data_IF_208599196228
#
_entry.id   IF_208599196228
#
_cell.length_a   1.000
_cell.length_b   1.000
_cell.length_c   1.000
_cell.angle_alpha   90.00
_cell.angle_beta   90.00
_cell.angle_gamma   90.00
#
_symmetry.space_group_name_H-M   'P 1'
#
loop_
_entity.id
_entity.type
_entity.pdbx_description
1 polymer ?
#
# COMPACT_ATOMS: atom_id res chain seq x y z
N UNK A 1 -2.64 25.32 -7.47
CA UNK A 1 -2.99 23.98 -8.31
C UNK A 1 -1.86 23.46 -8.72
N UNK A 2 -1.29 22.32 -8.33
CA UNK A 2 -0.42 21.58 -8.71
C UNK A 2 -0.68 20.69 -9.80
N UNK A 3 -1.09 20.90 -11.12
CA UNK A 3 -0.82 19.62 -11.92
C UNK A 3 0.12 18.88 -11.82
N UNK A 4 0.20 17.82 -11.37
CA UNK A 4 1.20 16.53 -11.41
C UNK A 4 0.53 15.41 -11.60
N UNK A 5 0.68 15.03 -12.57
CA UNK A 5 0.54 13.43 -12.76
C UNK A 5 -0.53 13.25 -13.20
N UNK A 6 -1.31 13.51 -14.24
CA UNK A 6 -2.54 12.52 -14.61
C UNK A 6 -1.57 11.23 -15.22
N UNK A 7 -0.98 10.53 -14.65
CA UNK A 7 -0.27 9.13 -15.11
C UNK A 7 -1.86 8.05 -14.68
N UNK A 8 -2.11 7.33 -15.18
CA UNK A 8 -2.97 6.22 -15.12
C UNK A 8 -2.04 5.34 -13.96
N UNK A 9 -1.80 5.43 -12.96
CA UNK A 9 -1.52 4.56 -12.35
C UNK A 9 -1.97 3.26 -12.26
N UNK A 10 -1.54 2.05 -12.33
CA UNK A 10 -2.08 0.75 -12.88
C UNK A 10 -1.40 0.00 -11.87
N UNK A 11 -1.94 -0.04 -10.26
CA UNK A 11 -1.35 -0.42 -9.14
C UNK A 11 -1.64 -1.86 -9.84
N UNK A 12 -0.90 -2.96 -9.46
CA UNK A 12 -1.53 -4.38 -9.02
C UNK A 12 -2.33 -4.18 -8.24
N UNK A 13 -3.56 -5.32 -8.54
CA UNK A 13 -4.59 -5.96 -7.41
C UNK A 13 -3.31 -7.61 -6.40
N UNK A 14 -2.99 -7.12 -5.48
CA UNK A 14 -1.84 -7.85 -5.04
C UNK A 14 -2.50 -9.06 -4.57
N UNK A 15 -1.97 -10.36 -4.74
CA UNK A 15 -2.26 -11.70 -4.26
C UNK A 15 -2.18 -12.11 -2.86
N UNK A 16 -1.10 -11.29 -2.05
CA UNK A 16 -0.99 -11.62 -0.51
C UNK A 16 0.43 -12.46 -0.63
N UNK A 17 1.16 -12.78 -1.96
CA UNK A 17 2.07 -14.06 -1.88
C UNK A 17 3.13 -13.98 -0.70
N UNK A 18 3.77 -12.91 -0.80
CA UNK A 18 4.73 -12.08 -0.11
C UNK A 18 4.97 -12.62 1.06
N UNK A 19 4.32 -11.63 2.11
CA UNK A 19 4.35 -11.05 3.34
C UNK A 19 4.05 -12.62 4.37
N UNK A 20 4.42 -12.54 6.03
CA UNK A 20 4.21 -13.07 6.96
C UNK A 20 3.06 -13.76 6.89
N UNK A 21 2.68 -15.14 6.93
CA UNK A 21 0.99 -15.72 7.10
C UNK A 21 0.02 -14.95 7.73
N UNK A 22 0.77 -14.73 8.81
CA UNK A 22 0.08 -14.04 9.58
C UNK A 22 -0.17 -12.74 10.45
N UNK A 23 0.25 -11.83 9.11
CA UNK A 23 0.84 -10.51 9.06
C UNK A 23 -1.09 -9.39 8.92
N UNK A 24 -0.80 -8.65 8.82
CA UNK A 24 -1.94 -7.47 8.28
C UNK A 24 -1.77 -7.79 7.01
N UNK A 25 -0.58 -7.23 6.44
CA UNK A 25 -0.64 -7.29 5.09
C UNK A 25 -1.11 -8.60 4.04
N UNK A 26 -0.67 -10.25 5.22
CA UNK A 26 -1.24 -11.22 4.16
C UNK A 26 -3.21 -11.18 4.73
N UNK A 27 -3.06 -10.82 5.39
CA UNK A 27 -4.78 -10.74 5.73
C UNK A 27 -5.42 -9.76 4.65
N UNK A 28 -5.28 -8.45 5.36
CA UNK A 28 -6.13 -7.43 4.33
C UNK A 28 -5.72 -7.61 2.67
N UNK A 29 -4.80 -8.14 2.27
CA UNK A 29 -4.57 -8.01 1.08
C UNK A 29 -5.52 -9.18 0.19
N UNK A 30 -5.58 -9.90 1.47
CA UNK A 30 -6.50 -11.46 0.46
C UNK A 30 -7.93 -10.51 0.90
N UNK A 31 -8.25 -10.27 1.65
CA UNK A 31 -9.83 -9.91 1.95
C UNK A 31 -9.93 -8.55 1.22
N UNK A 32 -8.94 -7.59 0.99
CA UNK A 32 -9.05 -6.50 0.52
C UNK A 32 -8.99 -6.72 -1.62
N UNK A 33 -8.52 -7.70 -1.94
CA UNK A 33 -8.51 -8.67 -3.27
C UNK A 33 -9.91 -8.66 -4.10
N UNK A 34 -10.73 -9.08 -2.91
CA UNK A 34 -11.45 -9.54 -2.88
C UNK A 34 -12.96 -9.03 -2.74
N UNK A 35 -12.91 -8.33 -2.14
CA UNK A 35 -13.64 -6.74 -1.97
C UNK A 35 -13.22 -5.77 -3.06
N UNK A 36 -12.31 -5.58 -3.70
CA UNK A 36 -11.84 -4.97 -4.53
C UNK A 36 -12.38 -5.01 -5.68
N UNK A 37 -12.14 -6.63 -6.20
CA UNK A 37 -12.77 -7.22 -7.54
C UNK A 37 -14.76 -7.10 -7.16
N UNK A 38 -15.23 -7.40 -6.29
CA UNK A 38 -16.66 -7.29 -6.23
C UNK A 38 -16.92 -5.70 -6.20
N UNK A 39 -15.97 -4.57 -5.59
CA UNK A 39 -15.99 -3.34 -5.86
C UNK A 39 -16.38 -2.88 -7.66
N UNK A 40 -14.80 -3.28 -8.10
CA UNK A 40 -14.68 -3.08 -9.25
C UNK A 40 -16.20 -3.31 -10.27
N UNK A 41 -16.73 -4.64 -10.27
CA UNK A 41 -17.69 -4.86 -10.66
C UNK A 41 -19.04 -4.29 -10.74
N UNK A 42 -19.20 -3.80 -9.60
CA UNK A 42 -20.59 -3.58 -9.03
C UNK A 42 -20.43 -1.90 -9.49
N UNK A 43 -19.66 -1.24 -9.46
CA UNK A 43 -19.32 0.07 -9.97
C UNK A 43 -18.75 0.19 -11.06
N UNK A 44 -18.35 -1.21 -12.00
CA UNK A 44 -17.84 -1.03 -13.32
C UNK A 44 -16.20 -0.15 -13.46
N UNK A 45 -16.07 0.11 -12.49
CA UNK A 45 -14.11 0.56 -12.42
C UNK A 45 -13.63 -0.78 -13.51
N UNK A 46 -12.77 -0.50 -14.55
CA UNK A 46 -11.99 -0.68 -15.16
C UNK A 46 -11.03 -1.90 -14.71
N UNK A 47 -11.13 -3.08 -14.64
CA UNK A 47 -9.89 -3.80 -14.29
C UNK A 47 -9.56 -5.54 -15.02
N UNK A 48 -8.86 -6.04 -14.95
CA UNK A 48 -8.09 -7.16 -15.51
C UNK A 48 -7.58 -8.25 -14.71
N UNK A 49 -7.95 -9.54 -14.32
CA UNK A 49 -7.72 -10.62 -13.93
C UNK A 49 -6.27 -10.93 -14.91
N UNK A 50 -5.16 -10.48 -14.73
CA UNK A 50 -4.09 -10.96 -16.24
C UNK A 50 -3.02 -11.75 -15.31
N UNK A 51 -3.12 -12.12 -13.71
CA UNK A 51 -2.48 -13.09 -13.17
C UNK A 51 -1.03 -12.66 -13.36
N UNK A 52 -0.50 -13.31 -12.68
CA UNK A 52 1.31 -12.88 -12.44
C UNK A 52 2.28 -14.62 -12.35
N UNK A 53 3.41 -14.22 -13.10
CA UNK A 53 4.29 -15.20 -13.03
C UNK A 53 5.39 -14.85 -11.59
N UNK A 54 5.88 -15.59 -11.23
CA UNK A 54 7.17 -15.19 -9.99
C UNK A 54 8.06 -16.14 -10.92
N UNK A 55 8.74 -15.76 -11.47
CA UNK A 55 10.22 -16.73 -12.19
C UNK A 55 11.14 -16.62 -11.77
N UNK A 56 12.08 -17.70 -11.42
CA UNK A 56 13.39 -18.47 -11.15
C UNK A 56 14.34 -19.36 -11.83
N UNK A 57 15.47 -18.93 -11.53
CA UNK A 57 16.33 -18.60 -11.92
C UNK A 57 17.16 -20.35 -11.12
N UNK A 58 18.10 -21.00 -11.63
CA UNK A 58 18.57 -22.91 -11.01
C UNK A 58 18.80 -22.67 -9.14
N UNK A 59 19.35 -21.63 -8.74
CA UNK A 59 19.55 -20.92 -7.80
C UNK A 59 18.32 -20.90 -6.67
N UNK A 60 16.71 -20.24 -7.27
CA UNK A 60 15.85 -19.91 -6.92
C UNK A 60 14.76 -20.49 -6.59
N UNK A 61 15.08 -21.73 -7.38
CA UNK A 61 13.73 -22.82 -7.40
C UNK A 61 13.31 -23.03 -5.92
N UNK A 62 14.02 -23.07 -4.68
CA UNK A 62 13.28 -23.10 -3.58
C UNK A 62 12.52 -22.35 -3.13
N UNK A 63 12.63 -21.15 -3.33
CA UNK A 63 12.01 -19.54 -3.37
C UNK A 63 10.29 -19.91 -3.68
N UNK A 64 10.34 -20.21 -5.49
CA UNK A 64 9.62 -20.38 -5.51
C UNK A 64 8.40 -21.63 -5.10
N UNK A 65 8.99 -22.80 -4.93
CA UNK A 65 8.31 -23.69 -4.10
C UNK A 65 7.92 -23.51 -2.73
N UNK A 66 8.81 -22.79 -1.93
CA UNK A 66 8.54 -22.26 -0.49
C UNK A 66 7.06 -21.29 -0.23
N UNK A 67 7.03 -20.28 -1.60
CA UNK A 67 6.33 -19.44 -2.19
C UNK A 67 4.74 -20.30 -1.90
N UNK A 68 4.59 -21.27 -3.11
CA UNK A 68 3.94 -22.25 -3.33
C UNK A 68 3.33 -23.08 -1.90
N UNK A 69 4.03 -23.49 -1.28
CA UNK A 69 3.77 -24.37 0.33
C UNK A 69 2.96 -23.30 0.91
N UNK A 70 3.32 -22.04 1.26
CA UNK A 70 2.94 -21.35 1.90
C UNK A 70 1.89 -20.69 1.17
N UNK A 71 1.27 -20.61 -0.29
CA UNK A 71 -0.11 -20.33 -0.22
C UNK A 71 -0.78 -21.19 0.06
N UNK A 72 -0.79 -22.97 -0.14
CA UNK A 72 -1.66 -23.90 0.31
C UNK A 72 -1.73 -23.52 1.56
N UNK A 73 -1.09 -23.15 2.47
CA UNK A 73 -1.50 -23.20 4.08
C UNK A 73 -2.53 -21.93 4.42
N UNK A 74 -2.43 -20.51 3.38
CA UNK A 74 -2.77 -19.79 3.93
C UNK A 74 -4.66 -19.75 3.93
N UNK A 75 -5.15 -19.23 4.88
CA UNK A 75 -6.55 -19.47 5.63
C UNK A 75 -7.08 -18.39 5.27
N UNK A 76 -8.37 -18.64 4.97
CA UNK A 76 -9.22 -17.15 4.75
C UNK A 76 -9.52 -16.05 5.79
N UNK A 77 -8.81 -14.84 5.36
CA UNK A 77 -9.07 -13.96 6.77
C UNK A 77 -10.66 -13.13 7.09
N UNK A 78 -10.62 -13.41 8.53
CA UNK A 78 -11.69 -12.96 9.01
C UNK A 78 -12.77 -11.90 8.27
N UNK A 79 -14.17 -11.92 8.24
CA UNK A 79 -14.85 -11.00 7.56
C UNK A 79 -14.99 -11.74 6.34
N UNK A 80 -14.33 -12.96 5.32
CA UNK A 80 -14.39 -13.13 4.24
C UNK A 80 -16.08 -14.16 4.43
N UNK A 81 -16.34 -14.31 3.50
CA UNK A 81 -17.89 -14.40 3.18
C UNK A 81 -17.54 -15.95 3.31
N UNK A 82 -18.68 -16.86 3.55
CA UNK A 82 -18.76 -18.17 3.86
C UNK A 82 -19.75 -18.90 2.96
N UNK A 83 -19.53 -19.79 2.51
CA UNK A 83 -19.38 -20.68 1.36
C UNK A 83 -21.00 -20.28 1.04
N UNK A 84 -20.83 -19.92 -0.82
CA UNK A 84 -22.24 -19.50 -1.28
C UNK A 84 -22.87 -18.00 -1.30
N UNK A 85 -21.87 -17.27 -0.24
CA UNK A 85 -22.54 -16.03 -0.38
C UNK A 85 -20.75 -15.21 -1.07
N UNK A 86 -20.96 -14.99 -2.41
CA UNK A 86 -19.25 -14.09 -2.93
C UNK A 86 -19.62 -14.35 -4.53
N UNK A 87 -18.25 -13.38 -4.59
CA UNK A 87 -18.18 -13.12 -6.13
C UNK A 87 -17.21 -14.14 -6.92
N UNK A 88 -18.18 -15.32 -8.15
CA UNK A 88 -17.30 -16.24 -9.22
C UNK A 88 -17.51 -17.63 -9.00
N UNK A 89 -17.67 -18.38 -9.64
CA UNK A 89 -17.81 -20.15 -9.64
C UNK A 89 -16.09 -20.21 -9.38
N UNK A 90 -15.45 -19.34 -9.22
CA UNK A 90 -13.90 -19.72 -9.01
C UNK A 90 -13.56 -19.13 -7.41
N UNK A 91 -14.48 -18.91 -6.89
CA UNK A 91 -14.35 -18.27 -5.73
C UNK A 91 -15.63 -18.87 -4.11
N UNK A 92 -16.56 -19.53 -4.81
CA UNK A 92 -17.59 -19.89 -3.68
C UNK A 92 -16.67 -21.13 -2.76
N UNK A 93 -16.45 -20.81 -1.53
CA UNK A 93 -15.82 -21.34 -0.41
C UNK A 93 -16.38 -22.83 -0.13
N UNK A 94 -15.81 -23.59 -0.93
CA UNK A 94 -16.07 -25.07 -0.80
C UNK A 94 -15.42 -25.58 0.32
N UNK A 95 -16.08 -26.82 1.21
CA UNK A 95 -15.14 -27.53 1.59
C UNK A 95 -13.79 -28.02 0.65
N UNK A 96 -12.41 -27.44 1.16
CA UNK A 96 -11.03 -27.99 0.24
C UNK A 96 -10.78 -26.90 -0.49
N UNK A 97 -11.29 -25.75 -0.72
CA UNK A 97 -10.80 -24.46 -1.97
C UNK A 97 -9.82 -23.64 -0.97
N UNK A 98 -8.63 -23.68 -1.58
CA UNK A 98 -7.37 -22.86 -1.23
C UNK A 98 -7.65 -20.84 -1.51
N UNK A 99 -7.35 -20.61 -0.67
CA UNK A 99 -7.15 -19.13 -0.77
C UNK A 99 -6.38 -18.62 -1.92
N UNK A 100 -5.30 -18.40 -1.99
CA UNK A 100 -4.59 -18.57 -3.15
C UNK A 100 -4.09 -19.94 -4.18
N UNK A 101 -4.79 -20.15 -5.41
CA UNK A 101 -4.65 -21.16 -5.96
C UNK A 101 -3.46 -20.86 -6.88
N UNK A 102 -2.18 -21.09 -6.31
CA UNK A 102 -0.86 -20.94 -7.20
C UNK A 102 -0.62 -22.40 -7.67
N UNK A 103 0.48 -22.28 -8.69
CA UNK A 103 0.64 -23.65 -9.59
C UNK A 103 2.28 -23.18 -9.83
N UNK A 104 2.74 -24.62 -9.51
CA UNK A 104 4.32 -24.46 -9.77
C UNK A 104 4.48 -24.77 -11.28
N UNK A 105 5.15 -23.73 -12.18
CA UNK A 105 5.51 -24.17 -13.51
C UNK A 105 7.09 -24.64 -14.13
N UNK A 106 7.35 -25.74 -14.53
CA UNK A 106 8.88 -25.43 -15.50
C UNK A 106 8.94 -24.45 -16.15
N UNK A 107 10.48 -24.09 -16.49
CA UNK A 107 10.92 -23.40 -17.36
C UNK A 107 10.38 -22.98 -18.53
N UNK A 108 9.61 -24.19 -19.42
CA UNK A 108 9.33 -24.32 -20.61
C UNK A 108 7.82 -24.11 -20.65
N UNK A 109 6.96 -24.30 -19.87
CA UNK A 109 5.65 -24.43 -19.05
C UNK A 109 5.69 -22.67 -18.97
N UNK A 110 6.31 -21.71 -18.58
CA UNK A 110 6.66 -20.98 -18.76
C UNK A 110 6.75 -19.89 -19.62
N UNK A 111 7.62 -20.48 -20.43
CA UNK A 111 7.93 -19.75 -21.87
C UNK A 111 6.89 -20.30 -22.90
N UNK A 112 6.10 -21.04 -22.34
CA UNK A 112 4.78 -21.69 -23.25
C UNK A 112 3.75 -20.56 -23.01
N UNK A 113 3.77 -19.78 -21.85
CA UNK A 113 3.03 -18.57 -21.51
C UNK A 113 3.67 -16.99 -21.81
N UNK A 114 4.86 -17.37 -21.86
CA UNK A 114 5.83 -15.49 -21.45
C UNK A 114 7.05 -15.93 -22.63
N UNK A 115 6.59 -16.67 -24.36
CA UNK A 115 7.77 -16.86 -25.03
C UNK A 115 9.21 -16.12 -25.12
N UNK A 116 8.77 -14.60 -24.26
CA UNK A 116 9.92 -13.81 -24.51
C UNK A 116 11.09 -13.84 -23.13
N UNK A 117 10.56 -14.88 -22.25
CA UNK A 117 11.21 -14.71 -21.09
C UNK A 117 12.92 -16.06 -21.50
N UNK A 118 14.28 -15.48 -20.76
CA UNK A 118 15.22 -15.99 -20.68
C UNK A 118 15.33 -17.49 -20.50
N UNK A 119 16.09 -17.97 -21.00
CA UNK A 119 16.45 -19.79 -21.15
C UNK A 119 16.45 -20.26 -19.88
N UNK A 120 17.37 -18.81 -18.83
CA UNK A 120 18.04 -18.67 -17.51
C UNK A 120 16.81 -19.37 -16.64
N UNK A 121 15.39 -18.86 -16.90
CA UNK A 121 14.08 -19.07 -16.18
C UNK A 121 13.91 -20.98 -16.05
N UNK A 122 14.18 -21.38 -14.96
CA UNK A 122 13.89 -22.80 -14.74
C UNK A 122 12.63 -23.01 -14.78
N UNK A 123 11.94 -22.44 -13.23
CA UNK A 123 10.90 -22.66 -13.11
C UNK A 123 9.86 -21.29 -12.86
N UNK A 124 9.23 -21.66 -12.76
CA UNK A 124 7.79 -20.14 -11.93
C UNK A 124 6.73 -20.68 -11.25
N UNK A 125 6.17 -19.58 -10.55
CA UNK A 125 5.12 -19.79 -9.84
C UNK A 125 3.95 -18.70 -10.29
N UNK A 126 2.81 -19.74 -10.73
CA UNK A 126 1.55 -19.01 -11.62
C UNK A 126 0.60 -18.60 -10.36
N UNK A 127 -0.16 -17.23 -10.57
CA UNK A 127 -0.96 -17.20 -10.34
C UNK A 127 -2.13 -16.03 -10.06
N UNK A 128 -3.19 -16.84 -10.37
CA UNK A 128 -4.16 -16.81 -11.58
C UNK A 128 -4.73 -15.28 -11.08
N UNK A 129 -4.92 -15.20 -10.01
CA UNK A 129 -5.91 -14.11 -8.72
C UNK A 129 -4.89 -12.70 -8.47
N UNK A 130 -4.40 -12.63 -9.19
CA UNK A 130 -3.29 -11.03 -9.57
C UNK A 130 -4.27 -10.26 -10.65
N UNK A 131 -4.30 -9.59 -10.33
CA UNK A 131 -4.61 -8.28 -11.32
C UNK A 131 -4.29 -7.07 -11.22
N UNK A 132 -4.50 -5.43 -12.64
CA UNK A 132 -4.45 -4.76 -12.32
C UNK A 132 -5.87 -3.84 -12.54
N UNK A 133 -6.21 -2.44 -12.00
CA UNK A 133 -7.11 -2.19 -11.81
C UNK A 133 -7.05 -0.49 -12.30
N UNK A 134 -7.73 0.37 -12.69
CA UNK A 134 -7.58 2.04 -12.69
C UNK A 134 -7.88 2.05 -11.41
N UNK A 135 -6.92 2.24 -10.44
CA UNK A 135 -7.10 3.21 -9.20
C UNK A 135 -7.66 4.71 -9.21
N UNK A 136 -7.40 5.52 -10.07
CA UNK A 136 -8.58 6.74 -10.24
C UNK A 136 -9.86 6.70 -10.46
N UNK A 137 -10.28 5.80 -10.95
CA UNK A 137 -11.69 5.30 -11.10
C UNK A 137 -12.50 4.42 -10.00
N UNK A 138 -11.14 3.57 -9.44
CA UNK A 138 -11.30 2.94 -7.78
C UNK A 138 -11.85 4.13 -6.76
N UNK A 139 -10.67 5.01 -7.02
CA UNK A 139 -10.82 6.25 -5.85
C UNK A 139 -12.04 7.37 -6.02
N UNK A 140 -12.62 7.37 -7.35
CA UNK A 140 -13.63 8.28 -7.47
C UNK A 140 -15.23 7.46 -7.24
N UNK A 141 -14.73 6.16 -7.53
CA UNK A 141 -15.77 5.35 -6.90
C UNK A 141 -16.48 5.70 -5.23
N UNK A 142 -15.21 5.32 -4.80
CA UNK A 142 -15.00 5.39 -3.35
C UNK A 142 -15.57 7.08 -2.66
N UNK A 143 -14.91 8.25 -3.87
CA UNK A 143 -15.79 9.70 -3.33
C UNK A 143 -17.13 9.62 -3.72
N UNK A 144 -17.77 8.62 -4.35
CA UNK A 144 -18.94 9.05 -5.29
C UNK A 144 -19.86 8.35 -3.78
N UNK A 145 -19.81 7.15 -2.73
CA UNK A 145 -20.33 6.62 -1.70
C UNK A 145 -19.71 7.84 -0.53
N UNK A 146 -19.19 8.72 -0.58
CA UNK A 146 -19.22 9.65 0.55
C UNK A 146 -20.17 10.81 0.27
N UNK A 147 -20.03 11.32 -1.33
CA UNK A 147 -20.85 12.46 -1.51
C UNK A 147 -22.54 11.69 -1.73
N UNK A 148 -22.89 10.95 -2.00
CA UNK A 148 -24.08 10.01 -2.22
C UNK A 148 -24.38 10.06 -0.06
N UNK A 149 -23.59 10.06 0.88
CA UNK A 149 -24.32 9.59 2.33
C UNK A 149 -24.80 11.13 2.49
N UNK A 150 -25.52 10.90 3.63
CA UNK A 150 -26.18 11.68 4.11
C UNK A 150 -25.51 12.80 4.89
N UNK A 151 -24.39 12.63 5.40
CA UNK A 151 -23.82 13.04 6.26
C UNK A 151 -22.11 13.08 5.74
N UNK A 152 -22.08 12.67 4.92
CA UNK A 152 -20.19 12.59 4.47
C UNK A 152 -19.80 14.15 3.69
N UNK A 153 -18.95 14.58 3.84
CA UNK A 153 -18.53 15.76 3.30
C UNK A 153 -16.83 15.73 2.96
N UNK A 154 -16.82 15.92 1.84
CA UNK A 154 -15.05 16.25 1.16
C UNK A 154 -14.52 17.52 1.50
N UNK A 155 -13.78 17.87 1.58
CA UNK A 155 -13.10 18.93 1.24
C UNK A 155 -11.72 19.03 0.71
N UNK A 156 -11.57 19.67 -0.34
CA UNK A 156 -10.05 19.62 -0.92
C UNK A 156 -9.36 21.03 -0.80
N UNK A 157 -8.43 21.19 -1.05
CA UNK A 157 -7.31 22.06 -0.22
C UNK A 157 -7.18 22.41 0.68
N UNK A 158 -7.50 21.77 1.86
CA UNK A 158 -7.90 21.82 3.37
C UNK A 158 -7.22 20.62 4.09
N UNK A 159 -5.94 21.87 4.15
CA UNK A 159 -4.74 20.73 4.71
C UNK A 159 -5.35 20.73 6.59
N UNK A 160 -4.78 19.85 7.32
CA UNK A 160 -4.52 19.49 8.69
C UNK A 160 -3.56 20.54 9.16
N UNK A 161 -3.37 21.20 10.02
CA UNK A 161 -1.79 22.01 10.31
C UNK A 161 -1.47 21.55 11.43
N UNK A 162 -2.39 21.12 12.54
CA UNK A 162 -2.38 21.12 13.91
C UNK A 162 -3.73 20.22 14.39
N UNK A 163 -3.33 18.92 15.60
CA UNK A 163 -4.24 18.50 16.31
C UNK A 163 -4.08 18.52 17.45
N UNK A 164 -4.93 18.63 18.18
CA UNK A 164 -4.38 19.27 19.86
C UNK A 164 -5.64 18.28 20.65
N UNK A 165 -5.72 17.21 21.98
CA UNK A 165 -6.59 16.45 22.67
C UNK A 165 -7.45 18.09 23.34
N UNK A 166 -8.51 18.04 23.53
CA UNK A 166 -9.43 18.43 23.81
C UNK A 166 -10.27 17.84 25.33
N UNK A 167 -9.97 18.40 26.17
CA UNK A 167 -10.43 17.65 27.35
C UNK A 167 -11.28 18.70 28.54
N UNK A 168 -12.44 19.42 28.38
CA UNK A 168 -13.05 19.78 29.58
C UNK A 168 -13.46 19.16 30.66
N UNK A 169 -12.43 18.62 31.62
CA UNK A 169 -12.97 17.89 33.00
C UNK A 169 -13.34 19.12 33.94
N UNK A 170 -14.73 19.34 33.85
CA UNK A 170 -15.11 20.36 34.78
C UNK A 170 -15.13 19.48 35.85
N UNK A 171 -14.38 19.84 36.90
CA UNK A 171 -13.89 19.68 38.51
C UNK A 171 -13.72 18.31 38.79
N UNK A 172 -12.91 18.68 39.64
CA UNK A 172 -11.64 17.01 40.66
C UNK A 172 -12.26 16.10 40.96
N UNK A 173 -13.72 16.00 40.97
CA UNK A 173 -14.42 14.66 41.36
C UNK A 173 -15.80 14.05 40.27
N UNK A 174 -14.71 13.44 39.97
CA UNK A 174 -15.77 12.54 39.03
C UNK A 174 -15.86 12.84 37.54
N UNK A 175 -14.90 12.08 36.51
CA UNK A 175 -14.90 11.94 34.88
C UNK A 175 -16.39 12.14 34.34
N UNK A 176 -16.80 13.35 33.91
CA UNK A 176 -17.83 12.86 32.67
C UNK A 176 -17.77 12.16 31.52
N UNK A 177 -17.85 11.02 31.47
CA UNK A 177 -17.41 10.11 30.36
C UNK A 177 -18.64 10.03 29.30
N UNK A 178 -19.22 11.17 28.88
CA UNK A 178 -19.98 11.91 28.35
C UNK A 178 -19.94 13.19 27.63
N UNK A 179 -19.04 13.84 28.33
CA UNK A 179 -18.95 15.14 27.79
C UNK A 179 -18.71 15.27 26.21
N UNK A 180 -19.77 15.61 25.56
CA UNK A 180 -19.68 16.20 24.18
C UNK A 180 -18.59 16.99 23.73
N UNK A 181 -18.05 17.76 24.24
CA UNK A 181 -16.96 18.59 23.97
C UNK A 181 -15.44 17.75 24.15
N UNK A 182 -15.30 16.93 24.70
CA UNK A 182 -13.92 15.99 24.79
C UNK A 182 -13.98 15.14 23.27
N UNK A 183 -12.05 15.53 23.03
CA UNK A 183 -12.25 14.69 21.17
C UNK A 183 -10.52 15.39 21.01
N UNK A 184 -10.78 15.59 19.81
CA UNK A 184 -9.66 16.14 18.80
C UNK A 184 -9.91 17.51 18.05
N UNK A 185 -9.82 18.63 18.74
CA UNK A 185 -9.24 19.95 18.10
C UNK A 185 -8.31 19.59 16.76
N UNK A 186 -9.27 19.68 15.71
CA UNK A 186 -8.00 19.43 14.34
C UNK A 186 -8.37 21.22 13.99
N UNK A 187 -7.22 21.28 13.66
CA UNK A 187 -7.24 23.01 12.98
C UNK A 187 -6.66 22.83 11.32
N UNK A 188 -7.37 23.55 10.75
CA UNK A 188 -7.27 23.34 9.10
C UNK A 188 -6.73 24.74 8.55
N UNK A 189 -6.36 24.78 7.85
CA UNK A 189 -6.02 25.59 6.23
C UNK A 189 -6.49 25.63 5.24
N UNK A 190 -7.37 26.21 4.81
CA UNK A 190 -8.02 26.29 3.15
C UNK A 190 -7.25 27.07 1.83
N UNK A 191 -6.50 26.86 1.10
CA UNK A 191 -6.14 27.20 -0.03
C UNK A 191 -4.80 28.24 0.94
N UNK A 192 -4.41 29.41 0.25
CA UNK A 192 -3.92 30.18 0.90
C UNK A 192 -4.19 31.29 2.29
N UNK A 193 -5.65 31.14 2.49
CA UNK A 193 -6.16 31.91 3.99
C UNK A 193 -5.02 31.82 5.07
N UNK A 194 -5.04 33.07 5.41
CA UNK A 194 -4.44 33.79 6.43
C UNK A 194 -4.70 33.37 7.69
N UNK A 195 -6.15 33.39 7.94
CA UNK A 195 -7.12 32.48 9.17
C UNK A 195 -7.38 30.81 8.84
N UNK A 196 -6.79 30.19 10.05
CA UNK A 196 -7.05 28.55 10.13
C UNK A 196 -8.52 28.81 10.68
N UNK A 197 -9.34 27.53 10.07
CA UNK A 197 -10.58 27.01 11.34
C UNK A 197 -10.35 25.91 12.14
N UNK A 198 -11.07 25.47 12.77
CA UNK A 198 -11.13 24.66 13.56
C UNK A 198 -12.36 23.81 13.51
N UNK A 199 -12.39 22.39 13.70
CA UNK A 199 -13.54 21.75 14.77
C UNK A 199 -12.84 20.24 15.72
N UNK A 200 -13.79 20.17 16.04
CA UNK A 200 -13.83 19.58 16.92
C UNK A 200 -14.06 18.02 16.76
N UNK A 201 -13.11 16.99 16.54
CA UNK A 201 -13.56 15.51 16.11
C UNK A 201 -13.64 14.62 17.18
N UNK A 202 -14.85 13.55 16.94
CA UNK A 202 -14.83 12.92 18.37
C UNK A 202 -14.03 11.57 18.45
N UNK A 203 -14.31 11.32 17.04
CA UNK A 203 -13.22 10.07 16.69
C UNK A 203 -12.49 10.83 15.29
N UNK A 204 -10.87 10.25 15.42
CA UNK A 204 -10.04 11.32 14.43
C UNK A 204 -9.21 10.35 13.76
N UNK A 205 -9.24 9.75 12.19
CA UNK A 205 -8.64 8.84 11.85
C UNK A 205 -7.69 9.26 10.66
N UNK A 206 -6.30 9.26 11.13
CA UNK A 206 -5.07 9.64 10.58
C UNK A 206 -4.73 8.95 9.31
N UNK A 207 -5.06 8.84 8.43
CA UNK A 207 -4.43 8.41 7.25
C UNK A 207 -3.59 8.96 6.31
N UNK A 208 -2.75 10.13 6.79
CA UNK A 208 -1.79 10.78 5.90
C UNK A 208 -0.82 10.54 5.22
N UNK A 209 -0.51 8.94 5.36
CA UNK A 209 0.34 8.42 4.38
C UNK A 209 1.54 8.88 5.09
N UNK A 210 2.50 9.83 3.76
CA UNK A 210 4.20 10.34 4.30
C UNK A 210 3.51 10.94 5.25
N UNK A 211 2.73 11.54 5.81
CA UNK A 211 2.79 12.32 6.80
C UNK A 211 1.91 11.96 8.04
N UNK A 212 1.55 10.36 8.00
CA UNK A 212 1.36 10.59 8.94
C UNK A 212 1.60 10.27 10.47
N UNK A 213 3.07 10.43 10.49
CA UNK A 213 4.22 9.88 11.84
C UNK A 213 4.45 11.70 12.11
N UNK A 214 4.12 12.51 11.24
CA UNK A 214 4.30 13.86 11.17
C UNK A 214 3.04 14.22 12.50
N UNK A 215 1.81 14.11 11.84
CA UNK A 215 0.57 14.64 12.70
C UNK A 215 0.62 13.54 14.30
N UNK A 216 1.42 12.79 14.25
CA UNK A 216 1.05 11.65 15.54
C UNK A 216 1.89 12.27 16.27
N UNK A 217 3.41 12.39 16.01
CA UNK A 217 4.77 12.72 17.00
C UNK A 217 4.44 14.41 17.04
N UNK A 218 3.60 15.23 16.94
CA UNK A 218 3.32 16.38 17.35
C UNK A 218 2.86 16.16 18.55
N UNK A 219 1.87 14.77 18.56
CA UNK A 219 1.27 14.70 19.91
C UNK A 219 2.06 14.18 20.94
N UNK A 220 3.20 13.68 20.48
CA UNK A 220 3.78 12.28 21.38
C UNK A 220 5.48 12.96 22.02
N UNK A 221 5.35 13.22 23.14
CA UNK A 221 6.59 13.78 23.74
C UNK A 221 8.10 13.80 22.77
N UNK A 222 9.22 14.11 23.15
CA UNK A 222 10.30 13.91 22.21
C UNK A 222 11.36 13.03 23.07
N UNK A 223 10.73 12.10 23.80
CA UNK A 223 11.26 10.95 24.34
C UNK A 223 11.50 9.88 22.93
N UNK A 224 11.65 8.16 23.33
CA UNK A 224 11.40 7.41 22.28
C UNK A 224 10.50 7.13 22.45
N UNK A 225 9.04 7.34 22.43
CA UNK A 225 7.71 7.41 22.12
C UNK A 225 7.21 7.56 20.36
N UNK A 226 8.53 8.78 19.79
CA UNK A 226 7.86 8.86 18.69
C UNK A 226 7.87 8.07 17.42
N UNK A 227 7.02 8.12 16.57
CA UNK A 227 7.37 7.57 15.52
C UNK A 227 8.48 7.62 14.00
N UNK A 228 9.59 6.71 13.81
CA UNK A 228 10.26 6.85 12.43
C UNK A 228 9.42 6.86 11.67
N UNK A 229 9.73 7.80 10.48
CA UNK A 229 9.54 7.90 8.77
C UNK A 229 10.84 7.61 8.05
N UNK A 230 10.50 6.84 7.28
CA UNK A 230 11.53 6.95 6.35
C UNK A 230 11.28 6.61 4.71
N UNK A 231 11.75 7.08 3.66
CA UNK A 231 11.38 7.11 2.20
C UNK A 231 12.35 6.50 1.81
N UNK A 232 10.98 5.75 0.58
CA UNK A 232 11.68 4.79 -0.57
C UNK A 232 10.81 5.03 -1.91
N UNK A 233 11.69 5.82 -2.75
CA UNK A 233 11.19 6.39 -3.84
C UNK A 233 11.17 5.10 -4.86
N UNK A 234 10.30 4.71 -5.52
CA UNK A 234 10.31 3.62 -6.61
C UNK A 234 9.87 4.43 -8.09
N UNK A 235 11.04 4.51 -9.14
CA UNK A 235 10.84 4.92 -10.55
C UNK A 235 10.45 3.80 -11.41
N UNK A 236 9.56 4.22 -12.41
CA UNK A 236 9.06 3.15 -13.41
C UNK A 236 9.33 3.78 -14.52
N UNK A 237 9.34 2.89 -15.38
CA UNK A 237 9.95 2.90 -17.03
C UNK A 237 8.68 2.81 -17.63
N UNK A 238 8.36 3.46 -18.43
CA UNK A 238 7.04 2.42 -19.81
C UNK A 238 8.50 1.96 -20.84
N UNK A 239 7.87 1.25 -21.53
CA UNK A 239 8.81 0.25 -22.90
C UNK A 239 7.74 0.27 -23.95
N UNK A 240 8.98 0.53 -24.96
CA UNK A 240 8.29 0.17 -26.19
C UNK A 240 9.59 -0.02 -27.06
N UNK A 241 9.05 -1.42 -27.64
CA UNK A 241 10.05 -2.57 -29.07
C UNK A 241 10.32 -3.65 -28.37
N UNK A 242 11.05 -4.45 -28.92
CA UNK A 242 11.19 -6.21 -29.07
C UNK A 242 11.07 -6.59 -27.87
N UNK A 243 11.07 -7.87 -27.39
CA UNK A 243 11.15 -9.05 -26.71
C UNK A 243 10.28 -8.60 -25.53
N UNK A 244 9.36 -7.96 -25.83
CA UNK A 244 7.85 -8.22 -24.70
C UNK A 244 6.32 -8.45 -25.50
N UNK A 245 6.75 -8.77 -27.13
CA UNK A 245 5.47 -8.77 -28.04
C UNK A 245 4.65 -9.82 -27.54
N UNK A 246 4.81 -10.66 -26.64
CA UNK A 246 3.92 -11.61 -26.55
C UNK A 246 3.84 -11.56 -25.07
N UNK A 247 3.63 -10.72 -24.42
CA UNK A 247 3.54 -10.40 -22.60
C UNK A 247 2.02 -10.11 -22.83
N UNK A 248 1.63 -10.80 -21.47
CA UNK A 248 0.27 -10.89 -21.06
C UNK A 248 -0.25 -10.94 -19.78
N UNK A 249 0.95 -11.44 -19.21
CA UNK A 249 1.16 -11.59 -17.76
C UNK A 249 1.78 -10.57 -17.03
N UNK A 250 1.68 -10.19 -15.52
CA UNK A 250 2.59 -9.63 -14.77
C UNK A 250 4.24 -10.54 -14.20
N UNK A 251 5.07 -10.20 -14.54
CA UNK A 251 6.36 -10.79 -14.56
C UNK A 251 7.33 -10.41 -13.00
N UNK A 252 7.52 -11.31 -12.39
CA UNK A 252 8.18 -10.46 -11.33
C UNK A 252 9.24 -11.17 -11.01
N UNK A 253 10.45 -10.91 -10.68
CA UNK A 253 11.69 -11.78 -10.72
C UNK A 253 11.97 -12.43 -9.36
N UNK A 254 12.11 -13.46 -9.26
CA UNK A 254 12.43 -13.90 -7.54
C UNK A 254 13.71 -12.53 -7.33
N UNK A 255 13.75 -12.28 -5.96
CA UNK A 255 14.88 -11.54 -5.23
C UNK A 255 15.81 -12.55 -5.21
N UNK A 256 17.05 -11.65 -5.30
CA UNK A 256 18.36 -12.31 -4.90
C UNK A 256 18.48 -12.60 -3.74
N UNK A 257 19.05 -14.26 -3.18
CA UNK A 257 19.06 -14.56 -1.82
C UNK A 257 20.96 -14.57 -1.32
N UNK A 258 21.08 -13.67 -0.88
CA UNK A 258 22.39 -13.56 -0.05
C UNK A 258 22.38 -12.85 0.93
N UNK A 259 23.65 -12.48 1.89
CA UNK A 259 23.88 -11.84 3.18
C UNK A 259 23.45 -10.43 3.23
N UNK A 260 23.39 -9.70 2.10
CA UNK A 260 23.12 -8.35 1.82
C UNK A 260 21.32 -7.99 1.07
N UNK A 261 21.02 -9.05 0.56
CA UNK A 261 19.53 -9.38 -0.06
C UNK A 261 18.57 -8.82 0.76
N UNK A 262 17.91 -7.63 0.44
CA UNK A 262 16.82 -6.96 1.07
C UNK A 262 15.35 -7.65 0.60
N UNK A 263 15.34 -9.09 0.63
CA UNK A 263 14.03 -9.55 -0.02
C UNK A 263 12.82 -9.68 0.50
N UNK A 264 12.82 -8.05 0.99
CA UNK A 264 11.42 -7.19 1.35
C UNK A 264 11.18 -6.40 0.65
N UNK A 265 12.32 -5.09 0.75
CA UNK A 265 12.62 -4.00 0.19
C UNK A 265 12.29 -3.78 -1.21
N UNK A 266 12.72 -4.82 -2.17
CA UNK A 266 12.43 -4.57 -3.83
C UNK A 266 12.56 -6.05 -4.40
N UNK A 267 11.46 -6.67 -4.86
CA UNK A 267 11.59 -7.75 -5.36
C UNK A 267 11.67 -7.90 -6.76
N UNK A 268 13.07 -6.79 -6.92
CA UNK A 268 13.60 -6.66 -8.62
C UNK A 268 12.37 -5.83 -8.85
N UNK A 269 12.97 -5.34 -10.14
CA UNK A 269 12.12 -4.69 -11.00
C UNK A 269 10.95 -5.53 -11.98
N UNK A 270 10.25 -4.84 -11.52
CA UNK A 270 8.93 -5.87 -11.86
C UNK A 270 8.47 -5.58 -13.38
N UNK A 271 7.78 -6.89 -14.28
CA UNK A 271 7.14 -6.11 -15.72
C UNK A 271 5.65 -6.33 -15.45
N UNK A 272 5.10 -4.80 -15.35
CA UNK A 272 3.61 -4.83 -15.06
C UNK A 272 3.25 -4.08 -16.46
N UNK A 273 1.65 -4.66 -16.70
CA UNK A 273 0.63 -4.49 -17.92
C UNK A 273 -0.31 -3.08 -17.51
N UNK A 274 -0.70 -1.65 -18.04
CA UNK A 274 -2.29 -1.11 -18.40
C UNK A 274 -2.74 -1.46 -18.49
N UNK A 275 -4.18 -1.43 -18.72
CA UNK A 275 -5.60 -2.07 -19.28
C UNK A 275 -5.52 -1.79 -20.63
N UNK A 276 -4.23 -1.51 -21.42
CA UNK A 276 -4.57 -0.86 -22.83
C UNK A 276 -3.57 -2.29 -23.15
N UNK A 277 -2.81 -2.85 -21.88
CA UNK A 277 -1.79 -3.65 -22.77
C UNK A 277 -0.51 -3.22 -22.43
N UNK A 278 0.14 -1.69 -22.18
CA UNK A 278 1.10 -0.92 -22.19
C UNK A 278 2.08 -1.77 -21.24
N UNK A 279 3.52 -1.90 -21.35
CA UNK A 279 4.59 -2.25 -20.50
C UNK A 279 5.07 -2.04 -19.54
N UNK A 280 5.11 -1.47 -18.47
CA UNK A 280 5.74 -0.21 -17.52
C UNK A 280 6.61 -2.07 -16.69
N UNK A 281 7.87 -1.32 -16.57
CA UNK A 281 9.43 -1.81 -15.85
C UNK A 281 9.03 -1.23 -14.15
N UNK A 282 9.71 -1.43 -13.27
CA UNK A 282 9.60 -1.01 -11.64
C UNK A 282 8.69 -1.82 -10.90
N UNK A 283 8.61 -1.00 -9.98
CA UNK A 283 9.27 -0.45 -9.29
C UNK A 283 10.90 -0.33 -8.99
N UNK A 284 11.94 0.70 -9.26
CA UNK A 284 13.48 0.16 -8.59
C UNK A 284 12.76 0.71 -7.06
N UNK A 285 13.92 0.66 -6.36
CA UNK A 285 14.29 1.53 -5.05
C UNK A 285 15.11 2.38 -4.95
N UNK A 286 15.36 3.46 -4.28
CA UNK A 286 15.99 4.52 -3.92
C UNK A 286 15.15 4.83 -2.82
N UNK A 287 16.05 4.91 -1.46
CA UNK A 287 16.14 5.16 0.01
C UNK A 287 16.95 6.87 -0.17
N UNK A 288 15.88 7.46 0.03
CA UNK A 288 15.83 9.30 0.10
C UNK A 288 15.99 9.76 1.46
N UNK A 289 16.98 10.27 1.64
CA UNK A 289 17.08 11.31 2.82
C UNK A 289 16.31 12.68 2.94
N UNK A 290 15.85 12.65 4.04
CA UNK A 290 15.13 14.34 4.36
C UNK A 290 15.83 14.95 4.36
N UNK A 291 16.02 16.16 4.15
CA UNK A 291 16.73 17.62 4.35
C UNK A 291 17.15 17.45 5.72
N UNK A 292 18.50 17.54 5.96
CA UNK A 292 19.23 17.78 7.26
C UNK A 292 18.39 19.38 7.88
N UNK A 293 17.29 18.93 9.27
CA UNK A 293 16.78 19.70 9.68
C UNK A 293 18.10 20.69 10.09
N UNK A 294 18.16 22.36 10.34
CA UNK A 294 19.30 23.04 10.79
C UNK A 294 19.94 23.17 11.98
N UNK A 295 18.77 22.21 12.60
CA UNK A 295 19.10 21.97 14.31
C UNK A 295 19.37 20.38 14.53
N UNK A 296 20.64 19.68 14.84
CA UNK A 296 21.21 18.83 14.99
C UNK A 296 20.82 17.87 15.93
N UNK A 297 19.55 18.00 16.51
CA UNK A 297 18.63 16.88 17.54
C UNK A 297 17.27 16.69 17.69
N UNK A 298 16.55 16.35 16.88
CA UNK A 298 16.02 15.54 16.46
C UNK A 298 15.26 15.54 14.70
N UNK A 299 15.45 14.14 14.43
CA UNK A 299 15.21 14.25 12.95
C UNK A 299 13.83 14.70 12.55
N UNK A 300 12.98 15.47 12.68
CA UNK A 300 11.73 16.51 12.55
C UNK A 300 12.33 17.66 11.92
N UNK A 301 11.45 17.24 10.69
CA UNK A 301 11.21 18.16 9.62
C UNK A 301 10.54 19.49 10.09
N UNK A 302 11.15 20.49 9.66
CA UNK A 302 10.17 21.83 9.38
C UNK A 302 8.95 21.63 8.99
N UNK A 303 8.25 21.99 9.19
CA UNK A 303 6.48 22.12 8.77
C UNK A 303 6.60 22.57 7.15
N UNK A 304 7.31 23.53 7.19
CA UNK A 304 7.31 24.27 5.72
C UNK A 304 8.04 22.91 4.68
N UNK A 305 8.95 21.87 5.15
CA UNK A 305 9.89 21.08 4.84
C UNK A 305 9.01 19.57 4.70
N UNK A 306 7.97 19.33 5.08
CA UNK A 306 6.90 18.38 5.51
C UNK A 306 7.26 17.37 4.04
N UNK A 307 6.66 18.53 3.06
CA UNK A 307 7.01 17.71 1.64
C UNK A 307 7.87 17.81 0.95
N UNK A 308 8.77 17.92 1.59
CA UNK A 308 9.74 17.99 0.58
C UNK A 308 10.12 16.65 -0.52
N UNK A 309 9.42 15.70 -0.54
CA UNK A 309 9.57 14.50 -1.29
C UNK A 309 8.64 14.53 -2.51
N UNK A 310 7.35 15.62 -2.43
CA UNK A 310 6.40 15.91 -3.65
C UNK A 310 8.08 16.44 -4.77
N UNK A 311 8.78 16.84 -4.58
CA UNK A 311 9.91 17.64 -5.58
C UNK A 311 10.42 16.20 -6.28
N UNK A 312 10.52 15.32 -5.65
CA UNK A 312 11.03 13.86 -5.78
C UNK A 312 10.13 12.79 -6.81
N UNK A 313 9.08 13.25 -6.73
CA UNK A 313 8.20 12.14 -7.61
C UNK A 313 8.44 13.07 -9.05
N UNK A 314 9.46 14.04 -9.11
CA UNK A 314 9.41 14.02 -11.15
C UNK A 314 10.38 12.87 -11.60
N UNK A 315 9.92 12.11 -12.83
CA UNK A 315 10.41 11.07 -13.30
C UNK A 315 11.73 11.39 -13.82
N UNK A 316 13.30 11.02 -13.83
CA UNK A 316 14.19 11.46 -14.50
C UNK A 316 14.76 10.26 -15.44
N UNK A 317 15.83 10.28 -15.95
CA UNK A 317 16.25 9.27 -17.12
C UNK A 317 17.43 8.44 -15.89
N UNK A 318 18.32 8.97 -14.77
CA UNK A 318 19.65 8.35 -13.98
C UNK A 318 18.92 6.97 -13.60
N UNK A 319 18.15 6.10 -13.62
CA UNK A 319 18.19 4.91 -13.18
C UNK A 319 17.72 4.04 -14.31
N UNK A 320 17.17 5.04 -15.44
CA UNK A 320 16.93 3.88 -16.59
C UNK A 320 18.13 2.63 -16.74
N UNK A 321 18.99 2.77 -16.95
CA UNK A 321 20.93 1.81 -17.16
C UNK A 321 20.08 0.56 -16.40
N UNK A 322 20.33 1.05 -14.94
CA UNK A 322 20.28 0.23 -13.81
C UNK A 322 18.61 -0.69 -13.96
N UNK A 323 17.36 0.07 -14.40
CA UNK A 323 16.40 -0.88 -14.42
C UNK A 323 16.63 -2.04 -15.74
N UNK A 324 17.06 -1.34 -16.66
CA UNK A 324 17.36 -2.26 -17.99
C UNK A 324 18.49 -3.25 -17.64
N UNK A 325 19.67 -3.33 -16.29
CA UNK A 325 20.17 -4.33 -16.51
C UNK A 325 19.55 -5.52 -15.80
N UNK A 326 18.41 -4.82 -14.86
CA UNK A 326 17.85 -6.15 -14.10
C UNK A 326 17.01 -6.73 -14.84
N UNK A 327 16.52 -6.02 -16.00
CA UNK A 327 14.94 -6.88 -16.88
C UNK A 327 15.52 -7.26 -18.14
N UNK A 328 17.08 -7.16 -18.33
CA UNK A 328 17.41 -7.92 -19.35
C UNK A 328 18.14 -9.73 -18.42
N UNK A 329 17.59 -9.54 -17.42
CA UNK A 329 18.02 -11.18 -16.45
C UNK A 329 16.87 -11.59 -17.02
N UNK A 330 15.81 -11.13 -16.73
CA UNK A 330 14.79 -11.94 -17.48
C UNK A 330 13.81 -12.09 -19.15
N UNK A 331 14.13 -11.23 -19.47
CA UNK A 331 13.53 -10.18 -20.62
C UNK A 331 14.64 -9.94 -21.27
N UNK A 332 15.43 -10.75 -22.01
CA UNK A 332 16.85 -10.64 -22.72
C UNK A 332 16.66 -9.85 -24.20
N UNK A 333 15.73 -9.84 -24.97
CA UNK A 333 15.10 -9.51 -26.16
C UNK A 333 15.06 -7.71 -25.28
N UNK A 334 14.69 -7.02 -24.78
CA UNK A 334 14.31 -6.11 -24.20
C UNK A 334 15.78 -4.66 -23.89
N UNK A 335 15.56 -3.85 -25.12
CA UNK A 335 16.90 -2.95 -25.40
C UNK A 335 16.57 -1.31 -24.64
N UNK A 336 17.36 -0.90 -24.25
CA UNK A 336 17.90 0.65 -23.59
C UNK A 336 17.05 1.45 -24.33
N UNK A 337 17.44 1.57 -25.22
CA UNK A 337 16.20 2.82 -26.16
C UNK A 337 15.09 2.69 -26.59
N UNK A 338 14.55 1.63 -25.71
CA UNK A 338 12.94 1.07 -25.52
C UNK A 338 12.45 1.45 -24.06
N UNK A 339 13.11 2.12 -23.65
CA UNK A 339 12.44 2.55 -21.95
C UNK A 339 12.56 3.91 -21.76
N UNK A 340 11.32 4.19 -21.37
CA UNK A 340 11.10 5.85 -21.31
C UNK A 340 10.70 5.79 -19.50
N UNK A 341 11.30 7.16 -18.74
CA UNK A 341 10.48 7.22 -17.78
C UNK A 341 9.09 7.67 -17.88
N UNK A 342 8.25 6.79 -16.73
CA UNK A 342 7.23 7.13 -16.80
C UNK A 342 6.52 7.79 -15.24
N UNK A 343 6.63 7.36 -14.54
CA UNK A 343 6.03 7.89 -12.77
C UNK A 343 6.93 7.73 -11.96
N UNK A 344 7.14 8.44 -10.60
CA UNK A 344 7.55 8.12 -9.51
C UNK A 344 6.34 8.01 -8.54
N UNK A 345 6.91 7.02 -7.37
CA UNK A 345 5.78 7.15 -5.88
C UNK A 345 7.21 6.98 -4.54
N UNK A 346 6.15 7.41 -3.42
CA UNK A 346 7.49 7.52 -2.53
C UNK A 346 6.49 6.36 -1.51
N UNK A 347 7.15 5.31 -0.32
CA UNK A 347 6.69 4.27 0.03
C UNK A 347 7.04 5.30 1.63
N UNK A 348 5.58 5.28 1.92
CA UNK A 348 5.94 5.59 3.93
C UNK A 348 6.83 3.94 4.47
N UNK A 349 7.97 4.30 5.10
CA UNK A 349 8.73 3.06 5.50
C UNK A 349 8.45 3.20 7.05
N UNK A 350 8.40 2.37 7.88
CA UNK A 350 8.38 2.83 9.27
C UNK A 350 9.95 2.07 9.95
N UNK A 351 10.42 1.75 9.46
CA UNK A 351 12.23 0.59 9.65
C UNK A 351 13.10 1.37 8.32
N UNK A 352 14.04 1.52 8.94
CA UNK A 352 15.04 1.97 8.10
C UNK A 352 15.69 1.00 6.86
N UNK A 353 16.57 1.48 6.05
CA UNK A 353 17.02 0.42 4.51
C UNK A 353 17.87 -0.76 4.87
N UNK A 354 18.10 -1.04 6.39
CA UNK A 354 18.65 -2.24 7.06
C UNK A 354 17.21 -2.81 7.79
N UNK A 355 16.49 -2.19 8.02
CA UNK A 355 15.07 -3.12 8.58
C UNK A 355 14.62 -3.99 8.17
N UNK A 356 13.98 -5.14 8.63
CA UNK A 356 13.41 -6.51 7.81
C UNK A 356 11.91 -5.99 7.33
N UNK A 357 11.44 -7.08 7.43
CA UNK A 357 9.77 -6.86 7.50
C UNK A 357 9.10 -5.82 8.14
N UNK A 358 8.54 -4.86 7.96
CA UNK A 358 7.81 -4.08 8.64
C UNK A 358 6.64 -4.13 8.41
N UNK A 359 4.64 -4.58 9.18
CA UNK A 359 3.73 -4.99 8.71
C UNK A 359 2.74 -3.59 9.44
N UNK A 360 1.50 -3.50 8.49
CA UNK A 360 0.88 -2.18 8.80
C UNK A 360 0.48 -1.96 10.03
N UNK A 361 0.13 -0.36 11.07
CA UNK A 361 0.65 -0.23 11.98
C UNK A 361 -0.78 0.27 12.34
N UNK A 362 -1.37 0.04 13.43
CA UNK A 362 -3.03 0.90 13.60
C UNK A 362 -2.20 1.23 15.14
N UNK A 363 -2.26 2.75 15.10
CA UNK A 363 -2.22 2.86 16.73
C UNK A 363 -3.19 3.86 17.12
N UNK A 364 -3.66 3.42 18.60
CA UNK A 364 -4.81 4.14 19.09
C UNK A 364 -4.21 5.29 20.11
N UNK A 365 -4.64 6.42 20.11
CA UNK A 365 -4.02 7.85 21.05
C UNK A 365 -5.80 8.37 21.32
N UNK A 366 -5.58 8.80 22.57
CA UNK A 366 -6.72 9.20 23.57
C UNK A 366 -6.76 10.58 23.76
N UNK A 367 -7.24 11.40 24.11
CA UNK A 367 -7.60 12.85 24.79
C UNK A 367 -7.35 12.94 26.00
N UNK A 368 -7.84 12.00 26.79
CA UNK A 368 -7.69 11.91 28.39
C UNK A 368 -6.70 10.67 28.95
N UNK A 369 -5.73 10.93 29.68
CA UNK A 369 -4.84 10.07 30.00
C UNK A 369 -5.58 9.25 31.45
N UNK A 370 -6.64 9.50 31.64
CA UNK A 370 -7.40 8.53 33.01
C UNK A 370 -8.27 7.71 32.54
N UNK A 371 -7.85 6.76 31.96
CA UNK A 371 -9.29 5.19 32.50
C UNK A 371 -10.18 4.98 31.49
N UNK A 372 -10.71 6.41 31.03
CA UNK A 372 -11.79 5.33 30.06
C UNK A 372 -11.30 6.14 28.30
N UNK A 373 -11.13 4.47 27.64
CA UNK A 373 -10.92 4.96 26.41
C UNK A 373 -11.96 5.34 25.20
N UNK A 374 -11.99 6.56 25.24
CA UNK A 374 -12.79 7.05 24.82
C UNK A 374 -12.73 8.37 23.66
N UNK A 375 -13.26 8.15 22.65
CA UNK A 375 -13.12 9.48 21.38
C UNK A 375 -11.31 9.13 20.82
N UNK A 376 -11.22 8.15 20.39
CA UNK A 376 -10.12 7.67 19.90
C UNK A 376 -9.51 8.83 18.56
N UNK A 377 -8.03 8.39 18.63
CA UNK A 377 -7.76 8.90 17.60
C UNK A 377 -6.87 8.11 16.97
N UNK A 378 -7.07 7.05 15.75
CA UNK A 378 -6.64 5.98 15.30
C UNK A 378 -5.44 6.80 13.92
N UNK A 379 -4.19 5.94 14.43
CA UNK A 379 -3.13 6.55 12.96
C UNK A 379 -2.76 4.86 12.50
N UNK A 380 -3.05 5.63 11.05
CA UNK A 380 -2.39 4.59 10.12
C UNK A 380 -1.21 4.69 9.41
N UNK A 381 -0.24 3.90 10.02
CA UNK A 381 1.36 3.74 10.18
C UNK A 381 2.16 2.71 8.43
N UNK A 382 2.57 3.54 7.99
CA UNK A 382 3.32 2.40 7.47
C UNK A 382 2.43 2.05 6.08
N UNK A 383 1.93 2.49 5.78
CA UNK A 383 0.70 1.94 4.48
C UNK A 383 0.98 2.02 3.36
N UNK A 384 2.11 1.11 3.06
CA UNK A 384 2.70 0.84 1.77
C UNK A 384 2.18 -0.28 0.81
N UNK A 385 2.80 -0.92 0.23
CA UNK A 385 2.85 -2.05 -0.68
C UNK A 385 2.46 -3.04 0.61
N UNK A 386 0.96 -3.85 0.61
CA UNK A 386 -0.28 -3.93 -0.53
C UNK A 386 -1.07 -3.22 -0.26
N UNK A 387 -1.21 -1.56 0.23
CA UNK A 387 -1.83 -0.89 0.95
C UNK A 387 -2.80 -0.76 0.17
N UNK A 388 -2.96 -0.13 -1.24
CA UNK A 388 -4.19 0.24 -2.49
C UNK A 388 -5.14 -1.38 -2.38
N UNK A 389 -4.61 -2.56 -2.50
CA UNK A 389 -5.17 -4.03 -2.90
C UNK A 389 -6.30 -4.05 -1.21
N UNK A 390 -5.25 -3.35 -0.15
CA UNK A 390 -5.81 -3.74 1.00
C UNK A 390 -7.11 -2.90 1.44
N UNK A 391 -7.25 -1.95 0.78
CA UNK A 391 -7.86 -0.50 1.29
C UNK A 391 -9.35 -0.56 1.80
N UNK A 392 -9.95 -1.52 1.14
CA UNK A 392 -11.39 -1.70 1.63
C UNK A 392 -11.80 -2.70 2.91
N UNK A 393 -10.66 -3.80 2.79
CA UNK A 393 -10.34 -4.26 4.27
C UNK A 393 -9.69 -3.48 5.50
N UNK A 394 -8.49 -2.40 4.95
CA UNK A 394 -7.98 -1.66 6.00
C UNK A 394 -9.24 -1.15 6.83
N UNK A 395 -10.26 -0.43 5.39
CA UNK A 395 -11.69 0.39 6.11
C UNK A 395 -12.58 -0.93 7.13
N UNK A 396 -12.48 -1.71 6.38
CA UNK A 396 -13.22 -3.16 7.51
C UNK A 396 -12.62 -3.44 8.81
N UNK A 397 -10.90 -3.44 8.91
CA UNK A 397 -10.45 -3.45 10.35
C UNK A 397 -10.46 -2.83 10.90
N UNK A 398 -10.78 -1.23 10.72
CA UNK A 398 -10.47 0.04 11.45
C UNK A 398 -11.91 0.03 11.99
N UNK A 399 -13.13 -0.30 11.55
CA UNK A 399 -14.72 -0.19 12.02
C UNK A 399 -14.65 -1.13 13.35
N UNK A 400 -15.07 -2.35 12.33
CA UNK A 400 -14.95 -3.73 13.31
C UNK A 400 -14.24 -4.21 14.13
N UNK A 401 -13.15 -4.38 13.65
CA UNK A 401 -11.87 -4.75 15.03
C UNK A 401 -11.34 -3.49 15.73
N UNK A 402 -11.47 -2.20 15.52
CA UNK A 402 -10.90 -1.14 16.08
C UNK A 402 -12.14 -0.81 16.94
N UNK A 403 -12.64 0.05 15.73
CA UNK A 403 -13.78 0.63 16.51
C UNK A 403 -14.93 0.23 17.85
N UNK A 404 -15.75 -0.72 16.76
CA UNK A 404 -16.75 -1.25 17.33
C UNK A 404 -16.44 -2.25 18.38
N UNK A 405 -15.14 -3.04 18.29
CA UNK A 405 -15.02 -4.12 19.64
C UNK A 405 -14.81 -3.49 21.00
N UNK A 406 -15.38 -1.65 21.05
CA UNK A 406 -15.20 -1.01 21.95
C UNK A 406 -16.83 -0.80 22.87
N UNK A 407 -17.40 -1.08 21.59
CA UNK A 407 -19.15 -0.71 22.45
C UNK A 407 -20.02 -1.90 22.55
N UNK A 408 -19.31 -3.32 22.21
CA UNK A 408 -19.37 -5.00 23.04
C UNK A 408 -19.26 -5.06 24.44
N UNK A 409 -18.10 -4.11 24.97
CA UNK A 409 -17.75 -4.09 26.23
C UNK A 409 -17.89 -3.15 27.24
N UNK A 410 -18.55 -2.37 26.87
CA UNK A 410 -19.14 -1.53 27.46
C UNK A 410 -20.07 -1.30 28.39
#
# INVERSE_FOLDING_TARGET
MSHFADSYVHPSAQSGLYYPPDSLKTRLCLRGRDMMYERCKAYSVPYKQVGKLVVAKEHQQDYVRNLHKKSLKLQWPPHSPQSGQGFQEASAHGEGQVVLPTELLTGEQAREMEPDLSEDIVAALWCPLTGIIDSHAFMESLEKDITDSENGELVYLTRVVRVDPSTRSRALNAPDLNNPEDGWIVQVATGDAEEGDAMLARTLINASGLSSTLILNALLPHNNSRMPMYYARGSYASYHGLGVNSVSHLIYPCPETGPNAHAFQSLGTHLTLDLQGKIRFGPDIEWIEPPLASTQSDHILPEEEADFWTKLLIPDESRIPLMHQAVIDYLPGVSLAGLQPDYCGMRPKLVPPWGGFQDFVFREDFPACRGVAQNPMLSLLGIESPGLTSSLAIAEYVVEDVLCRKLNHG
#
